data_IF_068752614079
#
_entry.id   IF_068752614079
#
_cell.length_a   1.000
_cell.length_b   1.000
_cell.length_c   1.000
_cell.angle_alpha   90.00
_cell.angle_beta   90.00
_cell.angle_gamma   90.00
#
_symmetry.space_group_name_H-M   'P 1'
#
loop_
_entity.id
_entity.type
_entity.pdbx_description
1 polymer ?
#
# COMPACT_ATOMS: atom_id res chain seq x y z
N UNK A 1 2.52 9.24 3.00
CA UNK A 1 1.58 9.55 3.02
C UNK A 1 0.58 10.14 3.36
N UNK A 2 -0.66 10.66 3.14
CA UNK A 2 -1.65 11.70 3.35
C UNK A 2 -1.80 12.03 5.20
N UNK A 3 -2.02 12.70 5.93
CA UNK A 3 -2.14 12.90 7.30
C UNK A 3 -3.57 12.11 7.97
N UNK A 4 -4.73 12.27 6.68
CA UNK A 4 -5.52 11.56 6.68
C UNK A 4 -5.44 10.43 7.15
N UNK A 5 -4.70 8.99 5.93
CA UNK A 5 -4.06 7.86 6.51
C UNK A 5 -2.94 7.78 7.77
N UNK A 6 -2.14 8.63 8.10
CA UNK A 6 -1.25 8.29 9.50
C UNK A 6 -2.06 8.49 10.32
N UNK A 7 -3.45 9.47 10.41
CA UNK A 7 -4.07 9.22 11.59
C UNK A 7 -4.57 8.01 11.63
N UNK A 8 -5.33 7.30 10.50
CA UNK A 8 -5.98 6.23 10.33
C UNK A 8 -5.38 5.09 10.76
N UNK A 9 -3.91 5.01 10.52
CA UNK A 9 -2.95 3.81 10.63
C UNK A 9 -3.12 4.09 12.57
N UNK A 10 -2.54 5.55 12.88
CA UNK A 10 -2.66 5.69 14.21
C UNK A 10 -3.57 5.16 14.90
N UNK A 11 -4.79 4.60 14.41
CA UNK A 11 -6.51 4.72 15.21
C UNK A 11 -6.00 3.05 15.21
N UNK A 12 -5.86 2.39 13.89
CA UNK A 12 -5.83 0.81 14.04
C UNK A 12 -5.44 0.27 15.24
N UNK A 13 -6.15 -0.69 15.68
CA UNK A 13 -6.06 -0.36 17.26
C UNK A 13 -4.69 -1.20 17.84
N UNK A 14 -4.45 -0.34 18.95
CA UNK A 14 -3.67 -1.07 19.76
C UNK A 14 -4.12 -2.38 20.55
N UNK A 15 -4.03 -3.53 20.13
CA UNK A 15 -5.02 -4.10 21.19
C UNK A 15 -4.92 -5.49 20.45
N UNK A 16 -5.84 -6.96 20.66
CA UNK A 16 -5.55 -8.14 20.28
C UNK A 16 -5.86 -8.09 18.88
N UNK A 17 -7.29 -7.49 18.32
CA UNK A 17 -8.22 -6.85 17.14
C UNK A 17 -6.83 -5.58 16.23
N UNK A 18 -5.94 -5.52 16.44
CA UNK A 18 -4.93 -4.74 15.83
C UNK A 18 -4.54 -5.30 14.37
N UNK A 19 -3.76 -4.42 13.94
CA UNK A 19 -3.06 -4.45 12.28
C UNK A 19 -1.91 -5.71 12.56
N UNK A 20 -2.58 -6.90 12.52
CA UNK A 20 -1.78 -8.38 12.61
C UNK A 20 -0.44 -8.27 11.40
N UNK A 21 -0.26 -7.23 10.23
CA UNK A 21 0.55 -6.99 9.31
C UNK A 21 1.16 -5.36 9.31
N UNK A 22 2.13 -5.36 8.59
CA UNK A 22 2.58 -4.13 8.10
C UNK A 22 1.23 -3.72 6.94
N UNK A 23 1.14 -2.37 7.57
CA UNK A 23 -0.54 -2.05 6.42
C UNK A 23 0.09 -1.44 5.25
N UNK A 24 1.28 -1.31 4.45
CA UNK A 24 1.52 -0.63 3.23
C UNK A 24 2.09 -1.91 2.21
N UNK A 25 2.60 -3.28 2.84
CA UNK A 25 2.51 -4.56 2.24
C UNK A 25 1.61 -5.64 2.45
N UNK A 26 0.63 -5.23 3.84
CA UNK A 26 -0.02 -6.67 4.04
C UNK A 26 0.24 -7.71 4.20
N UNK A 27 1.49 -7.69 4.95
CA UNK A 27 2.17 -8.99 5.11
C UNK A 27 2.86 -8.84 6.88
N UNK A 28 3.14 -10.17 7.14
CA UNK A 28 3.70 -10.32 8.56
C UNK A 28 5.23 -10.39 8.26
N UNK A 29 6.03 -10.90 7.08
CA UNK A 29 7.31 -10.69 7.12
C UNK A 29 7.50 -10.15 5.49
N UNK A 30 8.63 -9.86 5.07
CA UNK A 30 9.42 -9.52 4.22
C UNK A 30 9.95 -10.23 3.04
N UNK A 31 10.07 -10.31 1.91
CA UNK A 31 11.20 -10.83 0.91
C UNK A 31 11.71 -9.58 0.75
N UNK A 32 13.34 -10.10 0.56
CA UNK A 32 14.28 -8.69 0.17
C UNK A 32 13.85 -8.35 -1.81
N UNK A 33 13.49 -9.87 -1.86
CA UNK A 33 13.45 -9.55 -3.94
C UNK A 33 12.28 -8.75 -3.91
N UNK A 34 11.71 -8.40 -3.14
CA UNK A 34 10.18 -7.55 -3.37
C UNK A 34 11.23 -5.89 -3.36
N UNK A 35 12.17 -5.63 -3.00
CA UNK A 35 12.74 -3.92 -2.91
C UNK A 35 13.60 -4.02 -4.75
N UNK A 36 13.71 -5.37 -4.97
CA UNK A 36 14.04 -4.97 -6.61
C UNK A 36 13.56 -6.14 -7.53
N UNK A 37 12.22 -6.04 -7.22
CA UNK A 37 10.74 -6.79 -8.20
C UNK A 37 9.60 -6.31 -7.94
N UNK A 38 9.56 -4.62 -7.95
CA UNK A 38 8.18 -3.94 -7.98
C UNK A 38 7.63 -4.04 -9.33
N UNK A 39 6.24 -4.16 -9.66
CA UNK A 39 5.54 -4.40 -10.76
C UNK A 39 4.57 -2.96 -10.82
N UNK A 40 4.21 -2.37 -11.34
CA UNK A 40 3.37 -1.54 -11.08
C UNK A 40 2.93 -1.43 -13.01
N UNK A 41 1.48 -1.48 -12.62
CA UNK A 41 0.43 -1.35 -13.76
C UNK A 41 -1.27 -0.52 -13.51
N UNK A 42 -1.90 -0.65 -14.53
CA UNK A 42 -3.20 0.01 -14.35
C UNK A 42 -3.14 1.26 -13.70
N UNK A 43 -2.45 1.93 -14.14
CA UNK A 43 -2.30 3.30 -13.18
C UNK A 43 -3.73 4.07 -14.39
N UNK A 44 -4.20 4.99 -13.08
CA UNK A 44 -5.56 5.68 -13.08
C UNK A 44 -5.55 7.09 -12.86
N UNK A 45 -5.23 8.42 -13.62
CA UNK A 45 -5.33 9.41 -12.53
C UNK A 45 -6.86 10.04 -12.93
N UNK A 46 -7.61 10.49 -12.30
CA UNK A 46 -8.52 11.54 -12.17
C UNK A 46 -8.28 13.03 -11.47
N UNK A 47 -8.25 14.02 -11.92
CA UNK A 47 -8.15 15.18 -11.12
C UNK A 47 -6.92 14.74 -10.31
N UNK A 48 -7.01 15.40 -8.98
CA UNK A 48 -6.51 15.08 -7.85
C UNK A 48 -6.26 13.62 -7.38
N UNK A 49 -7.24 12.41 -7.98
CA UNK A 49 -6.70 11.20 -7.33
C UNK A 49 -6.21 10.27 -8.52
N UNK A 50 -5.58 9.18 -7.70
CA UNK A 50 -4.53 8.11 -8.84
C UNK A 50 -4.97 7.09 -8.04
N UNK A 51 -5.14 6.00 -8.72
CA UNK A 51 -4.86 4.58 -8.47
C UNK A 51 -3.89 3.75 -9.09
N UNK A 52 -2.87 2.81 -8.57
CA UNK A 52 -2.12 1.86 -9.39
C UNK A 52 -2.23 0.75 -8.88
N UNK A 53 -2.33 -0.71 -9.43
CA UNK A 53 -1.60 -1.84 -9.14
C UNK A 53 -0.24 -2.01 -9.06
N UNK A 54 -0.33 -2.62 -7.30
CA UNK A 54 1.08 -2.78 -7.42
C UNK A 54 1.70 -4.41 -7.24
N UNK A 55 2.48 -5.09 -8.04
CA UNK A 55 3.25 -5.95 -7.44
C UNK A 55 4.34 -6.49 -6.87
N UNK A 56 4.62 -6.81 -5.65
CA UNK A 56 5.47 -7.37 -4.94
C UNK A 56 5.81 -8.66 -5.16
N UNK A 57 6.88 -8.40 -6.54
CA UNK A 57 7.35 -9.93 -6.73
C UNK A 57 8.19 -10.50 -5.86
N UNK A 58 8.07 -11.50 -4.39
CA UNK A 58 8.81 -12.14 -4.27
C UNK A 58 8.92 -13.69 -4.46
N UNK A 59 9.25 -14.30 -3.83
CA UNK A 59 9.68 -15.74 -3.74
C UNK A 59 8.38 -16.26 -3.65
N UNK A 60 8.21 -18.03 -4.23
CA UNK A 60 7.40 -18.81 -3.50
C UNK A 60 6.45 -18.39 -2.78
N UNK A 61 5.16 -18.29 -2.75
CA UNK A 61 4.37 -17.72 -1.63
C UNK A 61 4.57 -16.63 -0.84
N UNK A 62 5.56 -15.64 -1.02
CA UNK A 62 5.73 -14.10 -1.04
C UNK A 62 5.33 -12.99 -2.26
N UNK A 63 4.63 -13.28 -2.89
CA UNK A 63 4.04 -12.22 -3.54
C UNK A 63 2.63 -11.72 -2.89
N UNK A 64 2.83 -10.27 -3.12
CA UNK A 64 2.03 -9.54 -2.72
C UNK A 64 1.11 -9.09 -4.02
N UNK A 65 -0.16 -9.11 -4.06
CA UNK A 65 -0.65 -7.79 -5.20
C UNK A 65 -1.64 -6.80 -4.23
N UNK A 66 -1.28 -5.63 -4.68
CA UNK A 66 -1.61 -4.19 -3.78
C UNK A 66 -2.22 -2.99 -4.66
N UNK A 67 -3.10 -2.46 -4.21
CA UNK A 67 -3.85 -1.46 -5.03
C UNK A 67 -3.71 -0.34 -3.84
N UNK A 68 -2.65 0.47 -4.57
CA UNK A 68 -2.19 2.00 -4.04
C UNK A 68 -2.98 3.15 -4.92
N UNK A 69 -4.10 3.54 -3.97
CA UNK A 69 -4.53 5.29 -3.95
C UNK A 69 -3.43 5.95 -3.82
N UNK A 70 -3.80 7.34 -4.39
CA UNK A 70 -2.80 8.54 -4.46
C UNK A 70 -3.87 9.52 -4.12
N UNK A 71 -3.41 10.56 -3.87
CA UNK A 71 -4.21 11.86 -3.79
C UNK A 71 -3.32 13.15 -3.73
N UNK A 72 -3.49 13.88 -4.63
CA UNK A 72 -2.22 15.23 -4.81
C UNK A 72 -2.94 15.83 -3.90
N UNK A 73 -1.85 16.68 -2.94
CA UNK A 73 -1.78 17.56 -2.01
C UNK A 73 -0.93 18.72 -2.53
N UNK A 74 -1.25 19.81 -2.63
CA UNK A 74 0.22 20.88 -2.43
C UNK A 74 1.18 20.57 -3.94
N UNK A 75 0.45 19.73 -5.05
CA UNK A 75 1.33 19.69 -6.19
C UNK A 75 1.58 17.99 -5.79
N UNK A 76 2.11 17.72 -4.95
CA UNK A 76 2.86 16.18 -4.52
C UNK A 76 1.18 15.51 -4.53
N UNK A 77 1.88 13.93 -5.22
CA UNK A 77 1.34 12.42 -4.88
C UNK A 77 1.60 11.71 -4.06
N UNK A 78 0.76 11.77 -3.17
CA UNK A 78 0.86 11.20 -1.24
C UNK A 78 -0.40 9.72 -1.43
N UNK A 79 0.34 8.92 -1.06
CA UNK A 79 -0.13 7.33 -0.59
C UNK A 79 -1.12 7.57 0.19
N UNK A 80 -2.72 7.45 0.11
CA UNK A 80 -3.97 7.92 0.76
C UNK A 80 -4.49 6.63 1.17
N UNK A 81 -4.41 5.64 0.36
CA UNK A 81 -4.83 3.77 1.20
C UNK A 81 -4.25 3.21 0.56
N UNK A 82 -3.83 1.55 1.05
CA UNK A 82 -3.62 0.90 0.17
C UNK A 82 -4.45 -0.29 0.71
N UNK A 83 -4.47 -1.51 0.03
CA UNK A 83 -5.32 -2.38 -0.12
C UNK A 83 -4.64 -3.95 -0.95
N UNK A 84 -4.79 -5.00 0.33
CA UNK A 84 -4.51 -6.06 -0.72
C UNK A 84 -5.69 -6.35 -2.09
N UNK A 85 -5.19 -7.44 -3.06
CA UNK A 85 -6.12 -8.28 -3.27
C UNK A 85 -5.76 -9.77 -3.40
N UNK A 86 -6.90 -10.39 -3.75
CA UNK A 86 -6.51 -11.97 -3.82
C UNK A 86 -6.18 -12.09 -4.87
#
# INVERSE_FOLDING_TARGET
ATERLLKEIGRMEKGPDGLDADYFTEAQDFDPLWAKQIEISGVKIQGDKSSAQVLLNGAKNMRKKLVVHLVREAGTWKVDKVQGRD
#
